data_IF_390354295868
#
_entry.id   IF_390354295868
#
_cell.length_a   1.000
_cell.length_b   1.000
_cell.length_c   1.000
_cell.angle_alpha   90.00
_cell.angle_beta   90.00
_cell.angle_gamma   90.00
#
_symmetry.space_group_name_H-M   'P 1'
#
loop_
_entity.id
_entity.type
_entity.pdbx_description
1 polymer ?
#
# COMPACT_ATOMS: atom_id res chain seq x y z
N UNK A 1 37.93 22.50 46.50
CA UNK A 1 37.73 21.98 45.32
C UNK A 1 36.85 20.94 45.45
N UNK A 2 35.78 21.39 44.84
CA UNK A 2 34.93 21.75 43.78
C UNK A 2 34.63 21.43 42.32
N UNK A 3 33.55 20.70 41.84
CA UNK A 3 33.04 20.19 40.60
C UNK A 3 33.66 19.43 39.67
N UNK A 4 32.94 18.39 39.27
CA UNK A 4 31.77 18.33 38.48
C UNK A 4 31.48 16.85 38.53
N UNK A 5 30.48 16.42 38.66
CA UNK A 5 29.24 16.07 38.06
C UNK A 5 28.97 15.81 37.21
N UNK A 6 28.54 15.14 36.27
CA UNK A 6 26.86 14.77 35.26
C UNK A 6 27.51 14.72 33.98
N UNK A 7 26.84 13.98 32.95
CA UNK A 7 27.06 13.25 31.87
C UNK A 7 27.53 12.06 31.66
N UNK A 8 27.34 11.01 31.31
CA UNK A 8 26.16 10.44 30.25
C UNK A 8 24.76 10.09 30.65
N UNK A 9 23.76 9.92 30.18
CA UNK A 9 22.19 10.02 30.78
C UNK A 9 22.37 8.18 29.67
N UNK A 10 21.92 7.56 30.04
CA UNK A 10 21.17 6.63 28.92
C UNK A 10 20.74 7.03 27.92
N UNK A 11 21.22 7.02 26.93
CA UNK A 11 21.04 6.60 25.56
C UNK A 11 19.98 5.39 25.44
N UNK A 12 19.06 5.46 26.08
CA UNK A 12 18.11 3.97 25.64
C UNK A 12 17.95 4.04 24.26
N UNK A 13 18.39 3.25 23.49
CA UNK A 13 18.30 3.19 22.37
C UNK A 13 16.50 2.25 22.73
N UNK A 14 15.93 3.32 21.90
CA UNK A 14 14.44 2.98 22.27
C UNK A 14 14.12 2.03 20.73
N UNK A 15 14.20 0.62 20.89
CA UNK A 15 13.86 -0.16 20.06
C UNK A 15 12.85 -0.02 19.53
N UNK A 16 11.82 0.93 19.93
CA UNK A 16 10.23 1.17 18.95
C UNK A 16 10.35 2.36 17.50
N UNK A 17 11.76 2.93 17.29
CA UNK A 17 11.84 3.25 16.86
C UNK A 17 12.76 2.53 15.34
N UNK A 18 12.79 1.64 15.55
CA UNK A 18 13.27 0.06 14.84
C UNK A 18 12.08 -0.03 13.66
N UNK A 19 10.77 -0.03 14.51
CA UNK A 19 9.59 -0.48 13.70
C UNK A 19 8.96 0.34 12.86
N UNK A 20 9.12 1.44 12.42
CA UNK A 20 8.85 1.70 11.92
C UNK A 20 9.12 2.03 10.13
N UNK A 21 8.42 1.05 9.45
CA UNK A 21 8.31 0.96 8.12
C UNK A 21 8.04 1.88 7.46
N UNK A 22 8.41 2.32 6.47
CA UNK A 22 8.28 3.70 5.38
C UNK A 22 6.76 3.75 5.33
N UNK A 23 6.31 2.44 4.67
CA UNK A 23 4.70 2.37 4.18
C UNK A 23 3.83 2.61 5.14
N UNK A 24 4.03 3.00 6.74
CA UNK A 24 3.38 3.06 7.83
C UNK A 24 2.90 4.76 7.77
N UNK A 25 4.10 5.61 7.49
CA UNK A 25 4.22 6.92 6.67
C UNK A 25 2.98 7.65 5.60
N UNK A 26 2.28 8.35 6.38
CA UNK A 26 1.01 8.61 5.42
C UNK A 26 2.17 9.32 3.49
N UNK A 27 2.29 10.74 4.60
CA UNK A 27 3.49 11.44 3.64
C UNK A 27 4.26 10.18 2.51
N UNK A 28 4.68 9.29 2.85
CA UNK A 28 5.87 8.73 2.47
C UNK A 28 4.95 7.84 1.09
N UNK A 29 3.33 7.36 1.82
CA UNK A 29 2.62 6.59 0.64
C UNK A 29 1.87 7.59 -0.32
N UNK A 30 1.37 9.02 -0.06
CA UNK A 30 1.50 10.33 -0.47
C UNK A 30 2.24 10.50 -2.38
N UNK A 31 3.66 10.96 -1.29
CA UNK A 31 4.71 10.74 -1.92
C UNK A 31 4.81 9.56 -3.25
N UNK A 32 4.85 8.32 -3.15
CA UNK A 32 4.57 7.14 -3.75
C UNK A 32 3.62 7.07 -5.10
N UNK A 33 2.68 7.13 -3.93
CA UNK A 33 1.26 7.41 -4.81
C UNK A 33 1.74 8.26 -6.04
N UNK A 34 1.38 9.59 -5.74
CA UNK A 34 2.22 10.41 -6.84
C UNK A 34 3.09 10.45 -7.60
N UNK A 35 4.28 9.83 -7.41
CA UNK A 35 5.44 9.26 -8.03
C UNK A 35 4.69 8.26 -9.31
N UNK A 36 3.64 7.42 -8.83
CA UNK A 36 3.59 6.47 -9.62
C UNK A 36 2.25 6.91 -10.88
N UNK A 37 1.02 8.41 -10.17
CA UNK A 37 0.33 8.65 -11.00
C UNK A 37 1.21 9.70 -12.44
N UNK A 38 2.81 10.59 -11.69
CA UNK A 38 2.99 10.81 -12.98
C UNK A 38 3.82 10.18 -13.75
N UNK A 39 4.68 9.18 -13.25
CA UNK A 39 5.10 8.05 -14.73
C UNK A 39 4.07 7.56 -15.41
N UNK A 40 2.41 7.07 -15.08
CA UNK A 40 1.51 6.65 -15.96
C UNK A 40 1.00 7.51 -16.51
N UNK A 41 0.93 9.29 -16.13
CA UNK A 41 1.02 10.17 -17.29
C UNK A 41 1.97 10.15 -18.07
N UNK A 42 3.30 10.32 -18.09
CA UNK A 42 4.24 10.56 -18.40
C UNK A 42 4.26 9.46 -19.76
N UNK A 43 3.95 7.90 -19.42
CA UNK A 43 4.16 6.51 -20.35
C UNK A 43 2.79 6.54 -20.50
N UNK A 44 1.64 7.64 -20.85
CA UNK A 44 0.27 7.51 -21.61
C UNK A 44 -0.90 6.65 -21.31
N UNK A 45 -0.39 6.28 -19.84
CA UNK A 45 -0.84 5.07 -19.30
C UNK A 45 -2.79 5.61 -18.63
N UNK A 46 -3.57 5.10 -18.18
CA UNK A 46 -4.51 5.48 -17.81
C UNK A 46 -4.62 4.50 -16.76
N UNK A 47 -5.27 4.66 -16.04
CA UNK A 47 -5.67 4.13 -13.91
C UNK A 47 -7.36 4.51 -14.08
N UNK A 48 -7.64 3.56 -14.72
CA UNK A 48 -9.46 3.83 -14.50
C UNK A 48 -10.17 3.51 -13.65
N UNK A 49 -9.46 2.63 -12.47
CA UNK A 49 -10.08 2.36 -11.27
C UNK A 49 -9.29 2.75 -10.03
N UNK A 50 -9.72 2.50 -9.06
CA UNK A 50 -9.47 2.07 -7.25
C UNK A 50 -8.48 1.11 -7.67
N UNK A 51 -8.80 -0.25 -8.38
CA UNK A 51 -8.07 -1.85 -7.68
C UNK A 51 -7.26 -1.45 -8.75
N UNK A 52 -7.14 -0.82 -10.08
CA UNK A 52 -6.17 -1.08 -10.86
C UNK A 52 -5.03 -0.57 -10.68
N UNK A 53 -5.16 1.21 -9.62
CA UNK A 53 -4.26 1.99 -9.15
C UNK A 53 -3.77 0.90 -7.61
N UNK A 54 -4.56 0.16 -7.24
CA UNK A 54 -3.83 -0.54 -6.16
C UNK A 54 -2.93 -2.02 -6.78
N UNK A 55 -3.52 -2.81 -8.00
CA UNK A 55 -2.49 -3.04 -8.42
C UNK A 55 -1.63 -2.41 -8.60
N UNK A 56 -1.34 -1.50 -9.76
CA UNK A 56 0.13 -0.75 -9.96
C UNK A 56 0.74 0.06 -8.62
N UNK A 57 0.45 0.28 -7.78
CA UNK A 57 1.14 0.36 -6.18
C UNK A 57 1.80 -0.81 -5.61
N UNK A 58 0.55 -1.29 -5.60
CA UNK A 58 1.64 -2.70 -4.93
C UNK A 58 2.69 -3.61 -5.91
N UNK A 59 2.64 -3.50 -6.77
CA UNK A 59 3.49 -4.50 -7.64
C UNK A 59 4.60 -3.39 -8.27
N UNK A 60 4.50 -2.42 -8.12
CA UNK A 60 5.65 -1.16 -7.86
C UNK A 60 6.48 -1.41 -6.89
N UNK A 61 6.24 -1.71 -5.88
CA UNK A 61 6.80 -1.96 -4.47
C UNK A 61 7.42 -2.98 -4.70
N UNK A 62 6.85 -4.41 -5.03
CA UNK A 62 7.11 -5.30 -5.11
C UNK A 62 7.43 -6.16 -6.87
N UNK A 63 7.89 -5.25 -7.64
CA UNK A 63 8.26 -5.89 -8.98
C UNK A 63 8.41 -7.21 -9.43
N UNK A 64 9.21 -7.85 -8.69
CA UNK A 64 9.22 -9.43 -8.97
C UNK A 64 8.66 -10.14 -8.90
N UNK A 65 7.41 -9.95 -8.88
CA UNK A 65 6.08 -10.37 -8.46
C UNK A 65 5.46 -10.80 -10.39
N UNK A 66 5.53 -9.54 -10.76
CA UNK A 66 5.28 -9.42 -12.30
C UNK A 66 6.55 -10.08 -13.45
N UNK A 67 7.75 -10.75 -12.97
CA UNK A 67 8.54 -10.85 -13.74
C UNK A 67 8.39 -12.79 -13.71
N UNK A 68 7.45 -13.64 -14.34
CA UNK A 68 7.02 -14.47 -14.06
C UNK A 68 7.98 -15.60 -15.02
N UNK A 69 8.73 -15.26 -15.93
CA UNK A 69 10.16 -15.66 -16.63
C UNK A 69 9.38 -15.86 -18.49
N UNK A 70 8.34 -15.57 -18.16
CA UNK A 70 7.76 -15.77 -19.61
C UNK A 70 7.75 -15.00 -20.67
N UNK A 71 7.73 -13.48 -20.10
CA UNK A 71 8.56 -12.48 -21.45
C UNK A 71 9.65 -12.56 -21.56
N UNK A 72 10.06 -12.51 -23.13
CA UNK A 72 11.61 -12.27 -23.67
C UNK A 72 12.54 -10.92 -22.35
N UNK A 73 11.50 -9.92 -22.08
CA UNK A 73 11.82 -8.68 -21.89
C UNK A 73 12.82 -8.98 -19.93
N UNK A 74 12.14 -10.11 -19.42
CA UNK A 74 11.90 -10.39 -17.87
C UNK A 74 13.46 -10.08 -17.65
N UNK A 75 14.38 -10.85 -18.14
CA UNK A 75 16.22 -10.95 -17.90
C UNK A 75 16.14 -9.42 -17.89
N UNK A 76 16.07 -8.86 -18.59
CA UNK A 76 16.66 -7.31 -19.11
C UNK A 76 15.98 -6.73 -17.87
N UNK A 77 14.44 -6.38 -17.74
CA UNK A 77 13.68 -5.75 -16.49
C UNK A 77 14.17 -6.29 -15.27
N UNK A 78 14.43 -7.44 -14.36
CA UNK A 78 15.20 -7.67 -13.41
C UNK A 78 16.48 -7.57 -13.35
N UNK A 79 17.20 -7.35 -13.96
CA UNK A 79 18.85 -6.29 -13.87
C UNK A 79 18.58 -5.34 -13.76
N UNK A 80 17.34 -4.68 -14.26
CA UNK A 80 16.91 -2.81 -14.44
C UNK A 80 16.52 -2.80 -12.51
N UNK A 81 15.67 -4.00 -12.86
CA UNK A 81 15.70 -3.78 -10.98
C UNK A 81 16.74 -3.53 -9.91
N UNK A 82 17.21 -5.08 -10.13
CA UNK A 82 18.71 -5.21 -9.20
C UNK A 82 19.50 -3.89 -9.51
N UNK A 83 19.80 -2.98 -10.77
CA UNK A 83 20.47 -1.71 -10.61
C UNK A 83 19.70 -1.12 -9.87
N UNK A 84 18.39 -0.68 -9.85
CA UNK A 84 17.64 0.11 -9.13
C UNK A 84 17.36 -0.44 -7.44
N UNK A 85 17.95 -1.19 -6.99
CA UNK A 85 18.32 -1.60 -5.71
C UNK A 85 17.08 -2.28 -4.60
N UNK A 86 16.42 -3.04 -6.13
CA UNK A 86 15.40 -4.14 -5.78
C UNK A 86 16.21 -5.16 -5.32
N UNK A 87 15.36 -6.06 -4.68
CA UNK A 87 16.27 -7.61 -4.12
C UNK A 87 14.99 -8.51 -4.24
N UNK A 88 15.25 -9.36 -5.27
CA UNK A 88 14.18 -10.93 -5.21
C UNK A 88 14.07 -11.36 -3.51
N UNK A 89 14.85 -11.68 -2.93
CA UNK A 89 14.77 -12.15 -1.85
C UNK A 89 13.91 -11.33 -0.75
N UNK A 90 13.53 -10.23 -1.05
CA UNK A 90 12.46 -9.68 0.29
C UNK A 90 10.74 -9.81 0.00
N UNK A 91 10.90 -10.89 -0.92
CA UNK A 91 9.68 -11.91 -1.26
C UNK A 91 9.57 -12.59 -0.21
N UNK A 92 9.31 -12.35 0.96
CA UNK A 92 9.13 -13.51 2.09
C UNK A 92 7.10 -14.62 1.99
N UNK A 93 6.80 -14.78 0.32
CA UNK A 93 6.09 -15.85 -0.07
C UNK A 93 4.68 -15.73 0.97
N UNK A 94 5.08 -15.86 2.26
CA UNK A 94 3.67 -15.84 3.16
C UNK A 94 2.89 -14.33 3.91
N UNK A 95 3.15 -13.32 3.23
CA UNK A 95 2.63 -12.51 3.32
C UNK A 95 2.17 -11.27 2.59
N UNK A 96 2.57 -11.62 1.50
CA UNK A 96 2.34 -10.74 0.71
C UNK A 96 0.62 -10.49 0.31
N UNK A 97 -0.35 -11.54 0.44
CA UNK A 97 -1.40 -11.51 -0.18
C UNK A 97 -2.09 -10.35 0.98
N UNK A 98 -2.02 -10.44 2.74
CA UNK A 98 -2.15 -10.13 3.77
C UNK A 98 -2.19 -8.71 3.34
N UNK A 99 -0.68 -7.94 2.94
CA UNK A 99 -0.24 -6.74 2.55
C UNK A 99 -1.06 -6.29 1.90
N UNK A 100 -1.41 -6.61 0.50
CA UNK A 100 -2.45 -6.60 -0.35
C UNK A 100 -3.66 -5.54 -0.58
N UNK A 101 -4.55 -6.54 0.77
CA UNK A 101 -5.55 -6.32 1.13
C UNK A 101 -5.78 -5.44 2.16
N UNK A 102 -4.66 -5.54 3.25
CA UNK A 102 -4.21 -4.16 4.04
C UNK A 102 -4.44 -3.03 3.21
N UNK A 103 -3.44 -2.69 2.42
CA UNK A 103 -3.30 -2.05 1.29
C UNK A 103 -4.39 -1.27 0.42
N UNK A 104 -5.16 -2.28 -0.34
CA UNK A 104 -6.13 -1.76 -0.98
C UNK A 104 -7.31 -1.17 -0.05
N UNK A 105 -7.37 -1.29 1.26
CA UNK A 105 -8.43 -0.11 2.04
C UNK A 105 -7.94 0.74 2.43
N UNK A 106 -6.52 0.66 2.51
CA UNK A 106 -5.95 2.03 2.48
C UNK A 106 -6.23 3.44 1.78
N UNK A 107 -5.87 2.50 0.36
CA UNK A 107 -5.78 3.15 -0.87
C UNK A 107 -6.85 4.24 -1.04
N UNK A 108 -8.32 3.90 -0.71
CA UNK A 108 -9.25 4.98 -0.90
C UNK A 108 -9.08 6.25 -0.39
N UNK A 109 -8.11 6.16 0.86
CA UNK A 109 -8.33 7.49 1.95
C UNK A 109 -7.01 8.48 1.26
N UNK A 110 -5.87 7.17 1.17
CA UNK A 110 -4.67 8.18 0.25
C UNK A 110 -4.78 9.24 -0.88
N UNK A 111 -5.98 8.52 -1.92
CA UNK A 111 -6.24 9.18 -3.37
C UNK A 111 -7.22 10.31 -2.56
N UNK A 112 -8.05 9.98 -1.77
CA UNK A 112 -8.78 11.04 -1.23
C UNK A 112 -8.21 12.12 -1.11
N UNK A 113 -7.20 12.08 0.11
CA UNK A 113 -5.57 12.99 0.33
C UNK A 113 -5.23 13.45 -0.68
N UNK A 114 -4.96 12.88 -1.55
CA UNK A 114 -4.27 13.62 -2.81
C UNK A 114 -4.75 14.39 -4.17
N UNK A 115 -6.64 14.33 -4.00
CA UNK A 115 -7.36 14.80 -4.59
C UNK A 115 -7.76 16.05 -3.78
N UNK A 116 -8.19 15.69 -2.26
CA UNK A 116 -8.73 16.90 -1.15
C UNK A 116 -7.17 18.10 -1.59
N UNK A 117 -5.65 18.06 -2.00
CA UNK A 117 -4.76 18.26 -1.91
C UNK A 117 -4.80 19.14 -2.96
N UNK A 118 -5.33 18.59 -4.38
CA UNK A 118 -5.71 19.20 -5.43
C UNK A 118 -4.27 18.88 -6.56
N UNK A 119 -3.64 17.64 -6.14
CA UNK A 119 -2.66 17.16 -6.19
C UNK A 119 -3.00 15.70 -7.68
N UNK A 120 -3.95 15.43 -7.03
CA UNK A 120 -4.83 14.48 -8.08
C UNK A 120 -6.50 14.72 -8.79
N UNK A 121 -6.79 14.31 -9.71
CA UNK A 121 -7.91 14.59 -9.65
C UNK A 121 -9.01 12.94 -10.32
N UNK A 122 -9.73 12.73 -10.08
CA UNK A 122 -10.90 12.11 -11.06
C UNK A 122 -11.35 12.79 -12.51
N UNK A 123 -11.28 12.20 -13.29
CA UNK A 123 -11.68 12.33 -14.75
C UNK A 123 -12.78 10.98 -15.10
N UNK A 124 -13.30 11.24 -16.66
CA UNK A 124 -13.66 10.32 -17.38
C UNK A 124 -12.75 9.01 -17.52
N UNK A 125 -10.71 9.50 -17.91
CA UNK A 125 -9.95 8.26 -18.13
C UNK A 125 -9.66 7.41 -16.39
N UNK A 126 -10.24 7.98 -15.47
CA UNK A 126 -10.02 7.39 -14.19
C UNK A 126 -8.97 8.65 -13.50
N UNK A 127 -7.84 8.24 -12.55
CA UNK A 127 -7.22 8.81 -11.69
C UNK A 127 -6.02 9.48 -12.30
N UNK A 128 -6.09 11.04 -12.32
CA UNK A 128 -5.18 11.56 -12.98
C UNK A 128 -4.16 12.95 -12.37
N UNK A 129 -2.90 12.60 -11.95
CA UNK A 129 -2.10 13.59 -11.54
C UNK A 129 -2.39 15.18 -12.04
N UNK A 130 -2.62 15.56 -11.33
CA UNK A 130 -2.72 17.62 -11.59
C UNK A 130 -1.46 18.26 -12.24
N UNK A 131 -1.40 18.91 -12.69
CA UNK A 131 0.13 20.04 -13.24
C UNK A 131 0.59 20.07 -11.66
N UNK A 132 -0.09 20.76 -10.81
CA UNK A 132 0.67 21.20 -9.44
C UNK A 132 1.16 19.81 -8.75
N UNK A 133 0.70 18.50 -9.12
CA UNK A 133 1.20 17.47 -8.56
C UNK A 133 2.05 16.80 -8.93
N UNK A 134 2.25 16.86 -10.67
CA UNK A 134 3.28 16.29 -11.14
C UNK A 134 4.68 17.60 -10.93
N UNK A 135 4.58 18.83 -10.57
CA UNK A 135 5.41 19.36 -10.22
C UNK A 135 6.14 19.36 -9.11
N UNK A 136 5.50 18.92 -8.06
CA UNK A 136 5.99 18.42 -7.02
C UNK A 136 6.69 16.58 -7.29
N UNK A 137 5.50 16.01 -8.13
CA UNK A 137 6.50 14.82 -8.19
C UNK A 137 7.72 14.76 -8.90
N UNK A 138 7.99 15.37 -9.38
CA UNK A 138 9.31 16.22 -10.27
C UNK A 138 10.45 16.79 -9.15
N UNK A 139 10.12 17.62 -8.33
CA UNK A 139 10.85 17.85 -6.76
C UNK A 139 11.36 16.61 -5.81
N UNK A 140 10.64 15.73 -6.16
CA UNK A 140 11.02 14.03 -5.55
C UNK A 140 12.11 13.39 -6.16
N UNK A 141 13.13 14.01 -5.72
CA UNK A 141 15.02 13.51 -5.86
C UNK A 141 15.72 12.19 -5.49
N UNK A 142 14.86 11.47 -4.44
CA UNK A 142 15.68 10.50 -3.89
C UNK A 142 15.87 9.43 -4.60
N UNK A 143 17.10 8.67 -4.34
CA UNK A 143 17.57 7.07 -4.65
C UNK A 143 16.34 6.89 -4.52
N UNK A 144 15.21 6.32 -3.70
CA UNK A 144 13.71 5.38 -3.59
C UNK A 144 12.97 5.98 -4.61
N UNK A 145 12.79 7.48 -4.86
CA UNK A 145 12.10 7.89 -5.86
C UNK A 145 12.08 7.35 -7.43
N UNK A 146 13.29 7.52 -7.73
CA UNK A 146 14.35 6.83 -8.45
C UNK A 146 13.73 5.72 -8.84
N UNK A 147 14.45 4.66 -8.05
CA UNK A 147 14.06 3.08 -8.11
C UNK A 147 12.63 2.87 -8.27
N UNK A 148 11.29 3.69 -7.18
CA UNK A 148 10.12 3.54 -7.63
C UNK A 148 9.49 4.09 -8.80
N UNK A 149 10.30 5.02 -9.61
CA UNK A 149 10.28 5.22 -10.97
C UNK A 149 10.31 4.23 -11.78
N UNK A 150 11.63 3.73 -12.02
CA UNK A 150 11.37 2.53 -12.46
C UNK A 150 10.77 1.46 -12.19
N UNK A 151 10.43 0.79 -11.25
CA UNK A 151 9.36 -0.33 -10.97
C UNK A 151 8.79 -0.08 -11.50
N UNK A 152 7.57 1.16 -11.48
CA UNK A 152 6.54 1.81 -12.09
C UNK A 152 6.34 1.80 -13.27
N UNK A 153 7.73 2.01 -13.92
CA UNK A 153 7.57 2.13 -15.27
C UNK A 153 7.60 0.52 -16.20
N UNK A 154 7.89 -0.53 -14.96
CA UNK A 154 7.83 -2.00 -15.90
C UNK A 154 6.58 -2.52 -15.79
N UNK A 155 5.92 -1.93 -14.11
CA UNK A 155 4.94 -2.23 -13.91
C UNK A 155 3.78 -1.89 -14.79
N UNK A 156 3.68 -0.84 -14.95
CA UNK A 156 2.64 0.02 -16.18
C UNK A 156 2.69 -0.60 -17.65
N UNK A 157 4.03 -0.83 -17.52
CA UNK A 157 3.94 -1.68 -19.12
C UNK A 157 3.71 -2.92 -19.00
N UNK A 158 4.23 -3.50 -18.21
CA UNK A 158 3.42 -5.02 -17.84
C UNK A 158 1.99 -5.18 -18.06
N UNK A 159 1.15 -4.68 -17.06
CA UNK A 159 -0.55 -4.43 -16.95
C UNK A 159 -1.05 -3.60 -17.61
N UNK A 160 -0.79 -2.67 -18.27
CA UNK A 160 -1.26 -1.95 -18.79
C UNK A 160 -2.35 -2.39 -20.07
N UNK A 161 -1.68 -3.42 -21.01
CA UNK A 161 -2.16 -3.71 -21.91
C UNK A 161 -3.73 -4.98 -21.13
N UNK A 162 -3.46 -5.68 -19.83
CA UNK A 162 -4.57 -6.91 -19.64
C UNK A 162 -5.88 -5.74 -19.54
N UNK A 163 -6.46 -6.62 -19.82
CA UNK A 163 -8.09 -6.39 -19.20
C UNK A 163 -8.07 -6.83 -17.60
N UNK A 164 -9.57 -5.86 -17.40
CA UNK A 164 -9.98 -6.29 -15.51
C UNK A 164 -9.93 -7.93 -15.16
N UNK A 165 -10.35 -8.44 -15.97
CA UNK A 165 -10.25 -10.04 -15.75
C UNK A 165 -9.39 -10.86 -15.71
N UNK A 166 -8.38 -10.33 -16.22
CA UNK A 166 -7.61 -11.06 -16.81
C UNK A 166 -6.08 -10.33 -15.96
N UNK A 167 -6.37 -9.08 -15.34
CA UNK A 167 -5.53 -8.54 -14.10
C UNK A 167 -6.02 -9.50 -12.84
N UNK A 168 -6.88 -9.52 -13.11
CA UNK A 168 -7.32 -10.46 -11.24
C UNK A 168 -7.03 -11.92 -11.45
N UNK A 169 -7.39 -12.65 -12.73
CA UNK A 169 -6.42 -13.90 -12.59
C UNK A 169 -5.09 -13.95 -12.62
N UNK A 170 -4.17 -13.47 -13.38
CA UNK A 170 -2.84 -12.69 -12.84
C UNK A 170 -2.73 -12.79 -11.41
N UNK A 171 -3.26 -12.02 -10.74
CA UNK A 171 -2.83 -11.75 -9.27
C UNK A 171 -2.86 -13.06 -8.36
N UNK A 172 -4.55 -13.25 -8.41
CA UNK A 172 -4.81 -15.11 -8.14
C UNK A 172 -3.37 -15.88 -8.50
N UNK A 173 -2.69 -15.83 -9.24
CA UNK A 173 -1.72 -16.43 -10.17
C UNK A 173 -0.24 -16.12 -9.20
N UNK A 174 -0.27 -14.91 -9.00
CA UNK A 174 0.96 -14.39 -8.59
C UNK A 174 0.72 -14.25 -6.79
N UNK A 175 -0.06 -14.46 -6.55
CA UNK A 175 -0.62 -13.80 -5.08
C UNK A 175 -1.05 -15.52 -4.05
N UNK A 176 -1.27 -16.04 -5.03
CA UNK A 176 -2.32 -16.96 -4.68
C UNK A 176 -3.32 -16.99 -3.99
N UNK A 177 -4.35 -17.71 -4.28
CA UNK A 177 -5.85 -17.77 -4.36
C UNK A 177 -6.37 -17.52 -2.74
N UNK A 178 -5.63 -17.60 -1.99
CA UNK A 178 -5.95 -17.19 -0.32
C UNK A 178 -6.12 -15.68 -0.09
N UNK A 179 -5.30 -14.94 -1.22
CA UNK A 179 -5.18 -13.40 -0.92
C UNK A 179 -6.71 -12.96 -1.41
N UNK A 180 -7.31 -13.66 -2.51
CA UNK A 180 -8.76 -12.66 -2.42
C UNK A 180 -9.56 -13.02 -1.45
N UNK A 181 -9.35 -14.32 -1.04
CA UNK A 181 -10.51 -14.51 0.02
C UNK A 181 -10.57 -13.66 0.95
N UNK A 182 -9.33 -13.65 1.75
CA UNK A 182 -9.29 -12.92 2.95
C UNK A 182 -9.89 -10.85 2.53
N UNK A 183 -9.62 -10.63 1.24
CA UNK A 183 -10.46 -10.00 0.97
C UNK A 183 -11.97 -9.50 0.71
N UNK A 184 -12.91 -10.79 0.33
CA UNK A 184 -14.21 -11.05 0.46
C UNK A 184 -14.46 -11.39 1.80
N UNK A 185 -13.45 -11.90 2.80
CA UNK A 185 -14.08 -12.31 4.35
C UNK A 185 -14.22 -10.76 5.29
N UNK A 186 -12.80 -10.18 4.57
CA UNK A 186 -13.55 -8.72 5.72
C UNK A 186 -14.42 -7.91 4.76
N UNK A 187 -15.12 -7.59 3.73
CA UNK A 187 -16.35 -6.85 3.56
C UNK A 187 -17.30 -7.36 4.36
N UNK A 188 -17.33 -8.84 4.77
CA UNK A 188 -18.43 -9.41 5.69
C UNK A 188 -18.27 -8.91 7.34
N UNK A 189 -16.97 -8.61 7.33
CA UNK A 189 -16.51 -7.95 9.24
C UNK A 189 -17.41 -6.68 9.28
N UNK A 190 -17.65 -5.63 7.93
CA UNK A 190 -17.57 -4.36 8.27
C UNK A 190 -19.00 -3.88 8.43
N UNK A 191 -20.24 -5.41 8.51
CA UNK A 191 -21.73 -4.97 8.79
C UNK A 191 -21.81 -5.22 10.05
N UNK A 192 -21.55 -3.88 10.45
CA UNK A 192 -22.28 -3.49 11.60
C UNK A 192 -23.41 -4.61 12.28
N UNK A 193 -22.82 -5.38 13.11
CA UNK A 193 -24.23 -5.77 13.79
C UNK A 193 -25.19 -5.41 14.53
N UNK A 194 -26.24 -5.31 13.95
CA UNK A 194 -27.26 -4.61 14.92
C UNK A 194 -26.91 -4.56 16.42
N UNK A 195 -26.95 -3.47 17.48
CA UNK A 195 -26.73 -4.16 18.92
C UNK A 195 -27.96 -4.63 18.77
N UNK A 196 -26.82 -5.90 20.02
CA UNK A 196 -27.51 -7.08 20.56
C UNK A 196 -28.50 -6.33 21.72
N UNK A 197 -29.84 -6.65 21.59
CA UNK A 197 -30.74 -6.37 22.62
C UNK A 197 -30.20 -6.62 24.24
N UNK A 198 -30.15 -5.50 25.03
CA UNK A 198 -29.59 -5.52 26.45
C UNK A 198 -30.49 -6.51 27.18
N UNK A 199 -29.73 -7.76 27.40
CA UNK A 199 -30.18 -9.08 27.98
C UNK A 199 -31.02 -8.10 29.51
N UNK A 200 -32.06 -8.21 29.54
CA UNK A 200 -32.67 -7.42 31.13
C UNK A 200 -31.74 -8.50 32.12
N UNK A 201 -31.18 -7.64 32.67
CA UNK A 201 -30.58 -7.65 33.65
C UNK A 201 -31.20 -8.48 35.02
N UNK A 202 -31.83 -10.01 35.39
CA UNK A 202 -32.04 -10.75 36.08
C UNK A 202 -32.60 -10.05 37.27
N UNK A 203 -34.04 -10.39 37.99
CA UNK A 203 -34.28 -9.53 38.96
C UNK A 203 -33.52 -9.65 40.53
N UNK A 204 -33.52 -8.89 41.37
CA UNK A 204 -33.28 -8.77 42.36
C UNK A 204 -33.73 -9.41 43.36
N UNK A 205 -33.27 -10.33 44.03
CA UNK A 205 -33.60 -11.58 44.94
C UNK A 205 -33.99 -10.61 46.18
N UNK A 206 -35.00 -10.11 46.15
CA UNK A 206 -35.66 -10.45 47.84
C UNK A 206 -35.14 -11.39 49.02
N UNK A 207 -34.66 -10.50 49.85
CA UNK A 207 -33.94 -11.45 51.02
C UNK A 207 -35.74 -10.76 52.13
N UNK A 208 -36.42 -11.71 52.19
CA UNK A 208 -37.33 -11.76 53.42
C UNK A 208 -36.84 -13.49 53.93
N UNK A 209 -36.49 -13.62 55.17
CA UNK A 209 -37.51 -12.98 56.57
C UNK A 209 -36.77 -13.41 57.53
N UNK A 210 -37.11 -12.85 58.74
CA UNK A 210 -36.53 -12.74 60.13
C UNK A 210 -36.70 -13.80 60.65
N UNK A 211 -35.71 -14.24 61.65
CA UNK A 211 -35.92 -15.75 62.65
C UNK A 211 -35.08 -15.82 63.81
#
# INVERSE_FOLDING_TARGET
MSAASGLDQDASFNPDLAALKPEDSTRFRLARMLLLLDVARNAGRKVPSLDRLGYYEFFSDNPFIVLDGQKRTDPVDAVTLEIAGFNRAQLAYASSGQRFASRRRRLQHDVAQLVSLGLATLNADGYVITPRGSRLAGDLQSAYADAYRKSSEIVLRRLGPMTASGLESNVETWLGHSSLLLDLLDEVTDAVAPPLPELESPPRRFNGDNG
#
